data_IF_771193203655
#
_entry.id   IF_771193203655
#
_cell.length_a   1.000
_cell.length_b   1.000
_cell.length_c   1.000
_cell.angle_alpha   90.00
_cell.angle_beta   90.00
_cell.angle_gamma   90.00
#
_symmetry.space_group_name_H-M   'P 1'
#
loop_
_entity.id
_entity.type
_entity.pdbx_description
1 polymer ?
#
# COMPACT_ATOMS: atom_id res chain seq x y z
N UNK A 1 -27.84 -1.46 -19.13
CA UNK A 1 -27.62 -2.87 -19.81
C UNK A 1 -26.34 -2.31 -20.42
N UNK A 2 -25.26 -2.49 -19.54
CA UNK A 2 -23.94 -2.51 -20.39
C UNK A 2 -23.00 -3.42 -19.94
N UNK A 3 -22.73 -4.34 -21.03
CA UNK A 3 -22.36 -5.67 -20.78
C UNK A 3 -20.62 -4.97 -19.97
N UNK A 4 -20.10 -5.47 -18.72
CA UNK A 4 -18.71 -5.50 -18.60
C UNK A 4 -17.75 -6.74 -18.92
N UNK A 5 -16.83 -6.12 -19.52
CA UNK A 5 -16.01 -7.18 -20.48
C UNK A 5 -14.98 -7.21 -19.26
N UNK A 6 -15.11 -8.15 -18.40
CA UNK A 6 -14.23 -9.03 -17.39
C UNK A 6 -13.14 -9.53 -18.21
N UNK A 7 -11.88 -8.71 -18.17
CA UNK A 7 -10.86 -9.25 -18.72
C UNK A 7 -10.52 -10.30 -17.30
N UNK A 8 -10.33 -11.59 -17.62
CA UNK A 8 -10.01 -11.96 -16.48
C UNK A 8 -8.24 -12.53 -16.63
N UNK A 9 -7.74 -12.19 -16.01
CA UNK A 9 -6.16 -12.55 -15.64
C UNK A 9 -6.20 -13.44 -15.08
N UNK A 10 -5.66 -14.30 -16.14
CA UNK A 10 -5.57 -15.64 -15.95
C UNK A 10 -4.23 -16.10 -15.08
N UNK A 11 -4.60 -16.00 -13.49
CA UNK A 11 -3.59 -15.87 -12.29
C UNK A 11 -3.25 -17.74 -13.07
N UNK A 12 -2.36 -18.60 -13.48
CA UNK A 12 -2.05 -19.69 -13.72
C UNK A 12 -1.78 -20.47 -12.28
N UNK A 13 -3.15 -21.06 -12.44
CA UNK A 13 -3.01 -22.27 -11.52
C UNK A 13 -2.31 -22.91 -11.62
N UNK A 14 -1.45 -23.39 -10.87
CA UNK A 14 -0.14 -24.75 -11.07
C UNK A 14 -0.79 -25.76 -10.97
N UNK A 15 -1.89 -26.09 -12.13
CA UNK A 15 -2.51 -27.66 -12.35
C UNK A 15 -1.09 -28.94 -12.13
N UNK A 16 -1.31 -29.09 -10.93
CA UNK A 16 -0.34 -30.28 -10.72
C UNK A 16 -0.53 -31.55 -11.91
N UNK A 17 -0.15 -31.52 -12.64
CA UNK A 17 0.03 -32.66 -13.66
C UNK A 17 0.23 -34.63 -12.86
N UNK A 18 -1.78 -34.94 -12.59
CA UNK A 18 -1.05 -36.25 -12.26
C UNK A 18 -1.96 -36.84 -13.52
N UNK A 19 -0.81 -37.61 -14.18
CA UNK A 19 -1.67 -39.12 -14.63
C UNK A 19 -0.25 -39.93 -15.26
N UNK A 20 0.74 -40.15 -14.35
CA UNK A 20 1.66 -40.94 -15.11
C UNK A 20 0.95 -42.33 -15.25
N UNK A 21 0.34 -42.82 -15.68
CA UNK A 21 0.28 -44.49 -16.17
C UNK A 21 1.65 -44.89 -15.71
N UNK A 22 1.59 -45.85 -14.61
CA UNK A 22 2.59 -47.00 -14.32
C UNK A 22 2.30 -48.22 -15.48
N UNK A 23 3.08 -48.50 -16.78
CA UNK A 23 3.34 -49.65 -16.99
C UNK A 23 4.84 -50.20 -16.38
N UNK A 24 4.48 -51.46 -15.71
CA UNK A 24 5.70 -52.01 -15.14
C UNK A 24 6.30 -52.79 -16.56
N UNK A 25 7.62 -52.52 -17.51
CA UNK A 25 8.01 -53.46 -17.61
C UNK A 25 9.52 -53.06 -17.61
N UNK A 26 10.43 -53.83 -17.02
CA UNK A 26 12.13 -53.16 -17.25
C UNK A 26 12.47 -51.94 -16.48
N UNK A 27 13.51 -52.11 -15.46
CA UNK A 27 13.79 -51.08 -14.49
C UNK A 27 14.73 -50.09 -15.42
N UNK A 28 14.38 -48.95 -14.96
CA UNK A 28 15.26 -47.92 -15.17
C UNK A 28 14.36 -47.00 -14.54
N UNK A 29 15.02 -46.66 -13.30
CA UNK A 29 14.76 -45.58 -12.05
C UNK A 29 15.36 -44.52 -12.69
N UNK A 30 14.53 -43.74 -13.64
CA UNK A 30 14.00 -42.15 -13.60
C UNK A 30 13.86 -41.27 -12.54
N UNK A 31 15.42 -41.14 -12.21
CA UNK A 31 15.12 -39.79 -10.93
C UNK A 31 14.60 -38.25 -11.62
N UNK A 32 14.05 -37.87 -12.26
CA UNK A 32 12.99 -36.60 -12.32
C UNK A 32 13.83 -35.52 -11.07
N UNK A 33 14.96 -35.45 -11.25
CA UNK A 33 15.56 -34.16 -10.78
C UNK A 33 14.92 -32.73 -11.16
N UNK A 34 13.67 -32.42 -10.80
CA UNK A 34 13.46 -31.26 -10.78
C UNK A 34 14.51 -30.18 -10.40
N UNK A 35 15.76 -29.34 -11.50
CA UNK A 35 15.85 -28.62 -10.97
C UNK A 35 15.07 -27.43 -11.11
N UNK A 36 14.86 -26.99 -10.04
CA UNK A 36 14.54 -25.25 -9.45
C UNK A 36 15.35 -24.56 -10.15
N UNK A 37 15.21 -23.72 -11.36
CA UNK A 37 15.62 -22.94 -12.12
C UNK A 37 15.49 -21.83 -10.38
N UNK A 38 16.34 -21.01 -10.09
CA UNK A 38 16.28 -20.10 -9.22
C UNK A 38 15.82 -18.76 -9.94
N UNK A 39 14.86 -18.29 -9.94
CA UNK A 39 14.34 -16.93 -10.47
C UNK A 39 15.69 -15.85 -10.49
N UNK A 40 16.30 -15.28 -11.83
CA UNK A 40 17.31 -14.48 -11.46
C UNK A 40 16.63 -13.19 -10.67
N UNK A 41 17.06 -12.75 -9.57
CA UNK A 41 16.73 -11.90 -9.10
C UNK A 41 17.12 -10.24 -9.79
N UNK A 42 15.95 -9.31 -9.49
CA UNK A 42 16.58 -7.97 -10.23
C UNK A 42 17.89 -7.65 -9.68
N UNK A 43 19.14 -7.52 -10.14
CA UNK A 43 19.63 -7.17 -8.97
C UNK A 43 20.06 -5.71 -8.45
N UNK A 44 18.75 -4.61 -8.95
CA UNK A 44 18.52 -3.43 -8.21
C UNK A 44 17.00 -3.35 -8.61
N UNK A 45 16.37 -3.76 -7.77
CA UNK A 45 14.89 -3.69 -7.69
C UNK A 45 14.56 -2.67 -7.25
N UNK A 46 15.01 -1.67 -6.21
CA UNK A 46 14.77 -0.67 -5.26
C UNK A 46 15.15 0.73 -6.72
N UNK A 47 16.09 0.82 -7.62
CA UNK A 47 16.24 1.29 -8.90
C UNK A 47 15.30 1.52 -9.70
N UNK A 48 15.36 -0.13 -10.00
CA UNK A 48 14.04 -0.40 -11.24
C UNK A 48 12.65 0.33 -10.51
N UNK A 49 11.73 0.02 -9.67
CA UNK A 49 10.50 0.37 -9.19
C UNK A 49 10.61 1.85 -9.00
N UNK A 50 11.72 2.19 -8.27
CA UNK A 50 11.68 3.85 -8.58
C UNK A 50 11.16 4.51 -9.82
N UNK A 51 12.38 4.45 -10.87
CA UNK A 51 12.05 4.74 -12.46
C UNK A 51 10.83 4.56 -12.94
N UNK A 52 10.38 3.28 -12.52
CA UNK A 52 9.14 2.86 -13.41
C UNK A 52 7.95 4.21 -12.57
N UNK A 53 7.54 3.77 -11.27
CA UNK A 53 6.93 4.90 -10.83
C UNK A 53 6.83 5.88 -11.03
N UNK A 54 8.25 6.62 -10.91
CA UNK A 54 8.14 8.08 -11.75
C UNK A 54 7.70 8.40 -12.80
N UNK A 55 8.43 7.35 -13.68
CA UNK A 55 8.14 7.13 -15.31
C UNK A 55 6.36 7.36 -15.02
N UNK A 56 5.23 6.55 -14.43
CA UNK A 56 3.98 6.83 -14.30
C UNK A 56 3.39 7.88 -14.27
N UNK A 57 4.26 8.13 -12.63
CA UNK A 57 3.42 9.52 -12.74
C UNK A 57 3.76 11.17 -13.31
N UNK A 58 4.90 10.90 -14.16
CA UNK A 58 4.93 12.28 -15.12
C UNK A 58 3.69 11.51 -16.15
N UNK A 59 3.73 10.36 -16.68
CA UNK A 59 3.03 10.21 -17.53
C UNK A 59 1.32 10.24 -17.02
N UNK A 60 1.32 10.44 -15.99
CA UNK A 60 -0.24 10.61 -15.52
C UNK A 60 -0.14 12.24 -15.68
N UNK A 61 0.66 12.62 -14.96
CA UNK A 61 0.75 14.36 -14.71
C UNK A 61 0.53 14.93 -16.41
N UNK A 62 1.01 14.26 -17.08
CA UNK A 62 0.75 14.82 -18.82
C UNK A 62 -0.64 14.75 -19.31
N UNK A 63 -1.10 13.34 -18.80
CA UNK A 63 -2.36 13.07 -19.40
C UNK A 63 -3.14 13.63 -18.51
N UNK A 64 -3.78 14.78 -17.26
CA UNK A 64 -4.13 15.34 -16.64
C UNK A 64 -4.10 16.21 -17.18
N UNK A 65 -2.98 17.10 -17.24
CA UNK A 65 -3.34 18.38 -18.17
C UNK A 65 -3.57 18.62 -19.38
N UNK A 66 -3.65 17.18 -20.39
CA UNK A 66 -4.16 17.25 -21.32
C UNK A 66 -5.46 17.36 -21.83
N UNK A 67 -6.52 16.47 -20.63
CA UNK A 67 -7.66 16.57 -20.12
C UNK A 67 -7.88 18.27 -19.79
N UNK A 68 -7.07 18.34 -18.88
CA UNK A 68 -7.79 19.76 -18.55
C UNK A 68 -7.27 20.90 -19.44
N UNK A 69 -6.62 20.90 -20.47
CA UNK A 69 -6.93 21.82 -21.65
C UNK A 69 -7.84 21.38 -22.47
N UNK A 70 -8.06 20.43 -22.70
CA UNK A 70 -9.24 20.11 -23.54
C UNK A 70 -11.05 20.94 -22.62
N UNK A 71 -11.16 20.22 -21.48
CA UNK A 71 -11.83 21.16 -20.37
C UNK A 71 -11.56 22.95 -20.87
N UNK A 72 -10.59 23.46 -20.46
CA UNK A 72 -10.51 24.90 -20.82
C UNK A 72 -11.02 25.24 -22.61
N UNK A 73 -10.89 24.46 -23.39
CA UNK A 73 -11.06 24.71 -24.88
C UNK A 73 -12.88 24.91 -24.44
N UNK A 74 -13.45 24.28 -23.96
CA UNK A 74 -14.85 24.32 -24.20
C UNK A 74 -15.31 25.61 -23.15
N UNK A 75 -14.64 26.30 -22.35
CA UNK A 75 -14.98 27.61 -22.04
C UNK A 75 -15.25 28.60 -22.80
N UNK A 76 -16.46 29.43 -22.55
CA UNK A 76 -16.95 29.92 -23.51
C UNK A 76 -16.24 31.49 -23.56
N UNK A 77 -15.82 32.05 -21.86
CA UNK A 77 -14.94 33.86 -22.05
C UNK A 77 -13.35 33.50 -22.25
N UNK A 78 -13.04 34.22 -23.31
CA UNK A 78 -11.93 34.02 -23.65
C UNK A 78 -10.61 34.56 -22.51
N UNK A 79 -10.85 35.36 -21.41
CA UNK A 79 -10.08 35.75 -20.32
C UNK A 79 -10.31 34.41 -19.10
N UNK A 80 -11.10 33.56 -18.90
CA UNK A 80 -11.63 32.46 -18.17
C UNK A 80 -10.98 31.63 -19.00
N UNK A 81 -10.85 31.21 -20.39
CA UNK A 81 -10.41 30.18 -20.84
C UNK A 81 -8.89 30.67 -20.68
N UNK A 82 -8.14 31.40 -20.91
CA UNK A 82 -6.82 31.93 -20.86
C UNK A 82 -6.15 31.44 -19.27
N UNK A 83 -6.94 32.01 -18.41
CA UNK A 83 -6.56 31.92 -16.90
C UNK A 83 -7.05 30.09 -16.60
N UNK A 84 -7.89 29.38 -17.26
CA UNK A 84 -8.11 27.84 -17.28
C UNK A 84 -6.57 27.19 -18.04
N UNK A 85 -6.11 27.10 -19.30
CA UNK A 85 -5.01 26.99 -19.62
C UNK A 85 -3.50 27.49 -18.98
N UNK A 86 -3.38 28.59 -18.32
CA UNK A 86 -2.45 28.94 -17.20
C UNK A 86 -2.51 27.83 -15.87
N UNK A 87 -3.64 27.76 -15.26
CA UNK A 87 -3.78 27.13 -14.26
C UNK A 87 -3.33 25.77 -14.75
N UNK A 88 -4.12 25.01 -15.63
CA UNK A 88 -3.80 23.96 -15.83
C UNK A 88 -1.74 23.58 -16.55
N UNK A 89 -1.58 24.65 -16.53
CA UNK A 89 0.21 24.03 -16.99
C UNK A 89 1.07 24.70 -15.49
N UNK A 90 0.39 25.37 -14.39
CA UNK A 90 0.93 25.17 -13.28
C UNK A 90 0.57 23.93 -12.69
N UNK A 91 0.02 23.21 -12.65
CA UNK A 91 -0.96 22.33 -12.19
C UNK A 91 0.53 20.87 -12.64
N UNK A 92 0.44 20.60 -14.21
CA UNK A 92 1.16 19.99 -14.22
C UNK A 92 2.73 20.02 -13.46
N UNK A 93 2.99 21.71 -13.96
CA UNK A 93 4.20 21.80 -13.01
C UNK A 93 4.37 21.40 -11.25
N UNK A 94 3.54 21.91 -11.03
CA UNK A 94 3.53 21.30 -9.49
C UNK A 94 3.19 19.26 -9.64
N UNK A 95 2.92 18.67 -10.09
CA UNK A 95 2.58 17.57 -10.07
C UNK A 95 4.20 17.02 -10.50
N UNK A 96 4.83 17.33 -11.37
CA UNK A 96 5.96 16.75 -12.11
C UNK A 96 7.21 16.91 -10.75
N UNK A 97 6.83 18.19 -10.21
CA UNK A 97 7.39 18.53 -8.57
C UNK A 97 7.20 17.30 -7.72
N UNK A 98 5.92 17.04 -7.47
CA UNK A 98 5.91 15.91 -6.66
C UNK A 98 6.49 14.51 -7.26
N UNK A 99 6.17 14.41 -8.39
CA UNK A 99 6.64 13.07 -9.17
C UNK A 99 8.24 13.43 -8.63
N UNK A 100 8.81 13.81 -8.68
CA UNK A 100 10.44 14.11 -8.85
C UNK A 100 10.72 13.94 -7.19
N UNK A 101 9.86 14.85 -6.33
CA UNK A 101 10.48 14.37 -5.34
C UNK A 101 10.08 13.21 -4.59
N UNK A 102 9.13 12.49 -5.04
CA UNK A 102 8.68 10.79 -4.54
C UNK A 102 9.63 9.79 -5.38
N UNK A 103 10.07 10.31 -6.65
CA UNK A 103 11.55 9.65 -6.54
C UNK A 103 12.77 9.75 -5.98
N UNK A 104 12.77 10.98 -5.40
CA UNK A 104 13.94 11.32 -4.86
C UNK A 104 13.90 10.62 -3.41
N UNK A 105 12.78 10.61 -2.71
CA UNK A 105 12.57 9.92 -1.70
C UNK A 105 12.52 7.93 -1.63
N UNK A 106 12.15 7.95 -2.30
CA UNK A 106 12.46 6.25 -2.86
C UNK A 106 13.77 5.96 -3.03
N UNK A 107 14.48 6.82 -3.80
CA UNK A 107 16.19 6.98 -3.89
C UNK A 107 17.14 6.79 -2.46
N UNK A 108 16.57 7.66 -1.52
CA UNK A 108 17.07 7.91 -0.30
C UNK A 108 16.42 6.85 0.41
N UNK A 109 15.25 6.02 0.12
CA UNK A 109 14.84 4.84 0.77
C UNK A 109 15.80 3.81 0.57
N UNK A 110 16.10 3.43 -0.79
CA UNK A 110 17.05 2.37 -1.26
C UNK A 110 18.60 2.57 -0.77
N UNK A 111 19.33 4.00 -0.33
CA UNK A 111 20.40 3.88 0.20
C UNK A 111 20.50 3.38 1.30
N UNK A 112 19.58 3.28 2.38
CA UNK A 112 19.32 3.13 3.59
C UNK A 112 18.96 1.52 3.58
N UNK A 113 18.31 1.18 3.06
CA UNK A 113 17.50 -0.32 3.00
C UNK A 113 17.57 -1.54 1.96
N UNK A 114 18.36 -0.41 0.92
CA UNK A 114 19.62 -1.74 0.02
C UNK A 114 18.68 -1.72 -1.16
N UNK A 115 19.35 -2.55 -1.95
CA UNK A 115 18.72 -2.65 -3.24
C UNK A 115 17.68 -3.92 -3.74
N UNK A 116 17.25 -4.67 -2.92
CA UNK A 116 16.73 -5.94 -3.03
C UNK A 116 15.08 -5.81 -3.03
N UNK A 117 14.23 -7.01 -3.66
CA UNK A 117 12.88 -6.92 -3.35
C UNK A 117 12.76 -6.64 -1.91
N UNK A 118 11.94 -5.56 -1.67
CA UNK A 118 11.17 -5.42 -0.24
C UNK A 118 10.04 -7.17 -0.18
N UNK A 119 10.30 -7.62 0.56
CA UNK A 119 9.68 -9.19 0.98
C UNK A 119 10.28 -9.52 2.16
N UNK A 120 9.18 -9.04 3.18
CA UNK A 120 9.66 -9.54 4.71
C UNK A 120 9.35 -10.96 4.47
N UNK A 121 9.61 -11.88 5.44
CA UNK A 121 8.77 -13.53 5.95
C UNK A 121 7.85 -13.69 6.56
N UNK A 122 7.02 -13.80 6.00
CA UNK A 122 5.75 -13.41 7.10
C UNK A 122 5.60 -15.19 7.25
N UNK A 123 6.18 -15.67 8.78
CA UNK A 123 5.38 -17.06 9.29
C UNK A 123 4.92 -16.73 10.70
N UNK A 124 3.02 -17.08 9.96
CA UNK A 124 2.55 -16.98 10.93
C UNK A 124 2.42 -17.56 12.41
N UNK A 125 3.43 -18.73 12.76
CA UNK A 125 4.00 -19.08 14.36
C UNK A 125 4.76 -18.41 15.02
N UNK A 126 5.45 -17.14 14.05
CA UNK A 126 6.13 -15.68 14.75
C UNK A 126 5.32 -15.00 15.11
N UNK A 127 3.81 -15.13 15.50
CA UNK A 127 2.90 -13.90 15.94
C UNK A 127 2.27 -14.38 17.12
N UNK A 128 1.96 -13.42 17.96
CA UNK A 128 0.87 -13.70 19.22
C UNK A 128 -0.54 -12.77 19.11
N UNK A 129 -1.11 -13.63 19.89
CA UNK A 129 -2.91 -13.25 19.79
C UNK A 129 -3.09 -11.66 20.55
N UNK A 130 -2.38 -11.36 21.46
CA UNK A 130 -2.25 -9.83 22.20
C UNK A 130 -0.88 -8.79 21.76
N UNK A 131 -1.23 -7.97 21.54
CA UNK A 131 -0.39 -6.98 21.18
C UNK A 131 -0.53 -5.96 21.93
N UNK A 132 0.60 -6.03 23.30
CA UNK A 132 1.29 -6.04 23.90
C UNK A 132 2.40 -5.15 24.33
N UNK A 133 2.88 -4.56 23.31
CA UNK A 133 4.05 -3.85 22.88
C UNK A 133 4.12 -2.32 23.67
N UNK A 134 4.84 -1.95 24.58
CA UNK A 134 4.87 -0.66 25.39
C UNK A 134 4.56 0.55 25.11
N UNK A 135 4.85 0.77 23.70
CA UNK A 135 4.72 1.59 22.72
C UNK A 135 3.44 1.98 22.10
N UNK A 136 2.90 0.68 22.05
CA UNK A 136 1.52 0.45 20.81
C UNK A 136 0.93 -0.46 21.52
N UNK A 137 0.50 -0.77 22.50
CA UNK A 137 -0.73 -1.42 23.01
C UNK A 137 -1.97 -1.49 22.91
N UNK A 138 -2.66 -2.60 22.12
CA UNK A 138 -3.28 -2.81 21.21
C UNK A 138 -4.34 -3.26 22.23
N UNK A 139 -5.04 -3.11 23.12
CA UNK A 139 -6.14 -3.63 24.12
C UNK A 139 -7.79 -3.88 23.15
N UNK A 140 -8.37 -4.90 22.72
CA UNK A 140 -9.54 -4.84 22.28
C UNK A 140 -10.76 -3.55 23.27
N UNK A 141 -11.58 -3.16 22.41
CA UNK A 141 -12.77 -1.78 23.44
C UNK A 141 -11.50 -0.74 23.79
N UNK A 142 -10.01 -0.66 23.45
CA UNK A 142 -10.27 0.87 23.93
C UNK A 142 -9.81 2.25 22.99
N UNK A 143 -9.98 3.16 23.18
CA UNK A 143 -10.04 4.49 22.37
C UNK A 143 -9.40 5.30 22.97
N UNK A 144 -8.31 5.28 21.70
CA UNK A 144 -7.93 7.03 21.98
C UNK A 144 -8.24 8.26 20.67
N UNK A 145 -7.92 9.17 21.72
CA UNK A 145 -8.86 10.40 21.08
C UNK A 145 -7.61 11.64 20.45
N UNK A 146 -7.52 11.95 19.49
CA UNK A 146 -6.53 13.10 19.23
C UNK A 146 -7.00 14.36 18.40
N UNK A 147 -6.53 15.62 18.97
CA UNK A 147 -7.59 16.62 18.85
C UNK A 147 -6.42 17.87 18.61
N UNK A 148 -6.66 18.42 17.43
CA UNK A 148 -5.43 18.79 16.91
C UNK A 148 -6.40 20.43 16.21
N UNK A 149 -5.64 21.69 16.42
CA UNK A 149 -6.35 22.84 14.60
C UNK A 149 -4.92 22.75 13.78
N UNK A 150 -5.53 22.36 12.69
CA UNK A 150 -5.43 22.25 11.38
C UNK A 150 -5.89 23.33 10.56
N UNK A 151 -5.28 23.54 9.35
CA UNK A 151 -5.53 24.93 8.40
C UNK A 151 -6.87 24.83 7.83
N UNK A 152 -7.78 23.38 7.89
CA UNK A 152 -9.06 23.41 7.85
C UNK A 152 -9.73 23.10 8.44
N UNK A 153 -9.66 23.34 10.08
CA UNK A 153 -10.68 23.16 10.97
C UNK A 153 -9.98 22.52 12.61
N UNK A 154 -11.21 22.45 13.06
CA UNK A 154 -10.43 21.44 14.44
C UNK A 154 -10.49 20.15 13.83
N UNK A 155 -9.51 19.56 13.92
CA UNK A 155 -9.47 17.86 13.70
C UNK A 155 -9.33 17.20 14.96
N UNK A 156 -10.38 16.03 14.95
CA UNK A 156 -10.88 15.24 15.69
C UNK A 156 -10.61 13.53 15.28
N UNK A 157 -9.68 13.06 15.72
CA UNK A 157 -8.93 11.68 15.26
C UNK A 157 -9.69 10.86 16.32
N UNK A 158 -10.60 9.61 16.13
CA UNK A 158 -11.54 8.44 17.12
C UNK A 158 -10.22 7.40 16.57
N UNK A 159 -9.20 6.59 17.58
CA UNK A 159 -8.84 5.18 16.91
C UNK A 159 -8.74 3.82 18.22
N UNK A 160 -10.27 3.82 17.58
CA UNK A 160 -10.85 2.50 18.21
C UNK A 160 -10.56 1.11 17.78
N UNK A 161 -9.79 0.31 18.93
CA UNK A 161 -9.72 -0.90 18.72
C UNK A 161 -10.38 -1.44 18.85
N UNK A 162 -10.78 -2.45 17.89
CA UNK A 162 -12.27 -3.68 17.56
C UNK A 162 -12.03 -4.51 18.51
N UNK A 163 -13.52 -5.44 18.56
CA UNK A 163 -13.04 -6.90 18.94
C UNK A 163 -13.34 -7.77 18.01
N UNK A 164 -12.94 -7.12 16.49
CA UNK A 164 -12.67 -7.81 15.48
C UNK A 164 -11.49 -8.40 15.16
N UNK A 165 -10.78 -9.40 14.74
CA UNK A 165 -9.76 -9.39 13.74
C UNK A 165 -10.01 -9.94 12.15
N UNK A 166 -8.90 -10.02 11.59
CA UNK A 166 -8.47 -10.30 10.19
C UNK A 166 -7.44 -11.37 9.95
N UNK A 167 -7.44 -12.04 8.90
CA UNK A 167 -6.51 -13.23 8.88
C UNK A 167 -5.76 -12.70 7.28
N UNK A 168 -4.83 -12.03 7.35
CA UNK A 168 -3.90 -11.66 6.39
C UNK A 168 -2.62 -12.52 5.97
N UNK A 169 -2.12 -13.09 5.12
CA UNK A 169 -0.89 -14.10 4.81
C UNK A 169 -1.03 -15.01 6.12
N UNK A 170 -1.77 -15.47 6.75
CA UNK A 170 -2.37 -16.34 7.53
C UNK A 170 -2.22 -16.09 9.06
N UNK A 171 -2.10 -14.91 9.09
CA UNK A 171 -1.76 -14.15 10.44
C UNK A 171 -2.93 -13.73 11.12
N UNK A 172 -3.39 -13.92 12.35
CA UNK A 172 -3.98 -13.31 12.84
C UNK A 172 -4.24 -11.62 13.47
N UNK A 173 -4.63 -10.68 12.13
CA UNK A 173 -4.49 -9.22 12.58
C UNK A 173 -5.68 -8.77 13.22
N UNK A 174 -5.25 -8.24 14.70
CA UNK A 174 -6.12 -6.88 15.23
C UNK A 174 -6.73 -5.97 14.36
N UNK A 175 -7.97 -5.93 14.60
CA UNK A 175 -8.80 -4.79 13.82
C UNK A 175 -9.15 -3.24 13.79
N UNK A 176 -8.75 -2.38 13.38
CA UNK A 176 -8.66 -1.34 14.72
C UNK A 176 -9.25 -0.47 13.17
N UNK A 177 -10.37 0.56 14.22
CA UNK A 177 -11.05 1.35 13.40
C UNK A 177 -10.66 3.15 13.63
N UNK A 178 -9.79 3.74 12.67
CA UNK A 178 -9.53 5.26 12.54
C UNK A 178 -11.03 5.92 11.85
N UNK A 179 -11.30 7.12 12.59
CA UNK A 179 -11.95 7.94 12.02
C UNK A 179 -11.81 9.55 12.47
N UNK A 180 -11.28 9.81 11.62
CA UNK A 180 -10.59 11.43 11.02
C UNK A 180 -12.00 12.75 10.90
N UNK A 181 -12.28 13.47 11.89
CA UNK A 181 -13.08 14.45 11.59
C UNK A 181 -12.35 15.96 11.83
N UNK A 182 -13.08 16.50 10.61
CA UNK A 182 -12.73 18.17 10.50
C UNK A 182 -14.22 19.05 11.14
N UNK A 183 -14.30 19.89 11.96
CA UNK A 183 -15.06 20.36 12.13
C UNK A 183 -16.55 19.78 12.72
N UNK A 184 -16.18 18.35 12.84
CA UNK A 184 -17.12 17.48 13.13
C UNK A 184 -18.42 16.91 12.16
N UNK A 185 -17.50 17.23 11.00
CA UNK A 185 -17.59 16.30 10.06
C UNK A 185 -16.52 15.34 9.76
N UNK A 186 -17.47 13.81 9.11
CA UNK A 186 -16.16 13.07 8.63
C UNK A 186 -15.57 12.98 7.82
N UNK A 187 -13.99 13.46 7.20
CA UNK A 187 -12.92 13.22 6.40
C UNK A 187 -12.99 12.04 5.91
N UNK A 188 -12.40 11.02 7.09
CA UNK A 188 -11.80 9.52 6.59
C UNK A 188 -12.55 8.85 7.30
N UNK A 189 -12.14 7.65 7.45
CA UNK A 189 -12.31 6.34 7.69
C UNK A 189 -11.86 5.28 7.39
N UNK A 190 -11.45 4.31 8.25
CA UNK A 190 -9.89 3.22 8.02
C UNK A 190 -10.19 2.50 8.81
N UNK A 191 -10.26 1.13 8.02
CA UNK A 191 -10.06 -0.28 8.75
C UNK A 191 -8.80 -0.30 8.67
N UNK A 192 -7.43 -0.75 9.56
CA UNK A 192 -6.30 -1.29 9.93
C UNK A 192 -6.49 -2.41 10.49
N UNK A 193 -5.34 -3.22 10.18
CA UNK A 193 -5.24 -4.37 10.81
C UNK A 193 -3.24 -4.58 10.86
N UNK A 194 -3.33 -4.81 12.17
CA UNK A 194 -2.13 -5.10 13.12
C UNK A 194 -1.88 -6.28 13.83
N UNK A 195 -0.91 -6.82 13.77
CA UNK A 195 -0.07 -7.74 14.41
C UNK A 195 1.00 -7.86 15.28
N UNK A 196 0.90 -8.47 16.51
CA UNK A 196 2.17 -8.81 16.79
C UNK A 196 3.73 -9.96 17.07
N UNK A 197 4.50 -9.43 16.57
CA UNK A 197 5.64 -10.80 16.24
C UNK A 197 6.40 -11.40 17.84
N UNK A 198 6.74 -12.31 17.68
CA UNK A 198 7.37 -12.95 19.10
C UNK A 198 8.75 -12.36 19.59
N UNK A 199 8.95 -11.22 18.94
CA UNK A 199 10.07 -10.82 19.46
C UNK A 199 9.66 -9.43 19.98
N UNK A 200 8.49 -9.03 19.95
CA UNK A 200 7.23 -7.82 20.24
C UNK A 200 7.24 -6.75 19.15
N UNK A 201 7.58 -6.84 17.84
CA UNK A 201 7.18 -5.72 16.91
C UNK A 201 5.74 -5.81 16.31
N UNK A 202 5.12 -4.72 15.99
CA UNK A 202 3.91 -4.57 15.69
C UNK A 202 4.35 -4.43 13.97
N UNK A 203 3.80 -4.98 13.54
CA UNK A 203 3.28 -5.25 12.41
C UNK A 203 2.08 -4.38 11.79
N UNK A 204 2.02 -3.83 10.65
CA UNK A 204 1.10 -3.27 10.11
C UNK A 204 0.84 -4.05 8.88
N UNK A 205 -0.74 -4.78 8.52
CA UNK A 205 -0.30 -5.44 7.66
C UNK A 205 -1.55 -5.15 6.67
N UNK A 206 -2.39 -3.58 6.87
CA UNK A 206 -3.08 -3.33 5.59
C UNK A 206 -3.76 -2.55 5.98
N UNK A 207 -4.45 -1.75 5.31
CA UNK A 207 -5.62 -0.81 5.78
C UNK A 207 -6.97 -0.96 4.47
N UNK A 208 -8.09 -0.96 4.76
CA UNK A 208 -9.12 -0.26 4.01
C UNK A 208 -9.65 1.23 4.77
N UNK A 209 -8.75 2.07 3.79
CA UNK A 209 -9.31 3.72 3.79
C UNK A 209 -10.39 4.22 2.97
N UNK A 210 -11.24 4.83 3.46
CA UNK A 210 -12.35 5.56 3.25
C UNK A 210 -12.40 7.11 3.00
N UNK A 211 -12.24 7.76 1.80
CA UNK A 211 -12.44 9.06 2.30
C UNK A 211 -13.93 9.87 1.93
N UNK A 212 -14.11 10.46 2.70
CA UNK A 212 -15.30 10.90 3.05
C UNK A 212 -15.64 12.40 2.51
N UNK A 213 -16.60 12.50 1.37
CA UNK A 213 -16.91 13.99 1.24
C UNK A 213 -18.85 14.16 1.38
N UNK A 214 -19.32 15.04 1.89
CA UNK A 214 -20.68 14.50 1.77
C UNK A 214 -21.02 13.41 2.28
N UNK A 215 -20.74 13.01 3.47
CA UNK A 215 -21.16 11.36 4.04
C UNK A 215 -21.08 10.20 3.03
N UNK A 216 -20.20 10.35 1.45
CA UNK A 216 -20.45 9.37 0.73
C UNK A 216 -18.52 9.34 0.61
N UNK A 217 -18.09 7.77 -0.20
CA UNK A 217 -17.07 7.72 0.03
C UNK A 217 -16.65 8.16 -1.77
N UNK A 218 -15.45 8.90 -1.66
CA UNK A 218 -15.16 9.30 -3.13
C UNK A 218 -13.60 9.11 -3.16
N UNK A 219 -12.85 8.23 -2.83
CA UNK A 219 -11.58 7.75 -2.77
C UNK A 219 -11.51 6.23 -1.53
N UNK A 220 -11.01 5.43 -2.27
CA UNK A 220 -9.97 4.20 -1.47
C UNK A 220 -8.75 4.59 -1.77
N UNK A 221 -7.95 5.59 -1.99
CA UNK A 221 -6.62 5.77 -1.86
C UNK A 221 -5.67 5.49 -0.20
N UNK A 222 -4.83 5.10 -0.56
CA UNK A 222 -3.99 4.45 0.58
C UNK A 222 -4.25 2.93 0.92
N UNK A 223 -5.47 2.61 0.81
CA UNK A 223 -5.95 0.83 1.37
C UNK A 223 -5.47 -0.21 0.54
N UNK A 224 -4.08 -1.17 1.14
CA UNK A 224 -3.62 -1.70 0.95
C UNK A 224 -4.11 -3.31 2.11
N UNK A 225 -3.60 -4.39 1.09
CA UNK A 225 -3.06 -5.77 1.93
C UNK A 225 -2.14 -6.09 1.54
N UNK A 226 -1.02 -6.45 2.74
CA UNK A 226 -0.13 -7.28 2.09
C UNK A 226 -0.35 -8.77 1.95
N UNK A 227 0.44 -9.16 0.73
CA UNK A 227 0.38 -10.25 0.08
C UNK A 227 -0.57 -10.00 -1.49
N UNK A 228 -1.37 -8.93 -1.25
CA UNK A 228 -2.11 -8.56 -2.66
C UNK A 228 -1.57 -7.67 -3.90
N UNK A 229 -1.36 -8.08 -5.03
CA UNK A 229 -0.66 -7.23 -6.01
C UNK A 229 0.81 -6.91 -5.85
N UNK A 230 1.50 -7.22 -4.68
CA UNK A 230 2.99 -6.96 -4.42
C UNK A 230 2.90 -5.94 -3.08
N UNK A 231 2.16 -5.57 -2.60
CA UNK A 231 2.09 -4.76 -1.64
C UNK A 231 2.47 -6.27 -0.21
N UNK A 232 3.26 -5.09 0.16
CA UNK A 232 3.89 -6.12 1.68
C UNK A 232 4.08 -5.27 3.10
N UNK A 233 3.49 -6.13 4.15
CA UNK A 233 3.31 -5.52 5.63
C UNK A 233 4.88 -5.14 5.64
N UNK A 234 4.85 -4.16 6.98
CA UNK A 234 5.75 -3.28 7.59
C UNK A 234 5.73 -3.58 9.11
N UNK A 235 7.00 -2.87 9.56
CA UNK A 235 6.97 -2.75 11.00
C UNK A 235 6.47 -1.98 11.21
N UNK A 236 5.10 -1.65 12.34
CA UNK A 236 5.05 -0.18 12.09
C UNK A 236 5.62 0.39 13.79
N UNK A 237 5.71 -0.52 14.86
CA UNK A 237 6.45 -0.06 16.27
C UNK A 237 7.27 -1.47 16.41
N UNK A 238 8.45 -0.73 16.66
CA UNK A 238 9.63 -2.05 17.32
C UNK A 238 9.26 -2.35 18.31
N UNK A 239 9.88 -3.22 19.49
CA UNK A 239 9.89 -3.63 20.37
C UNK A 239 10.77 -2.65 21.30
N UNK A 240 11.56 -2.42 20.60
CA UNK A 240 12.81 -1.55 21.03
C UNK A 240 13.24 -0.69 20.49
N UNK A 241 12.18 0.71 20.00
CA UNK A 241 12.75 1.69 19.04
C UNK A 241 14.06 2.46 19.84
N UNK A 242 14.81 2.91 18.73
CA UNK A 242 15.68 3.56 18.78
C UNK A 242 15.59 4.41 17.97
N UNK A 243 16.53 6.36 18.17
CA UNK A 243 16.48 7.12 17.75
C UNK A 243 17.58 6.70 16.41
N UNK A 244 17.26 6.95 15.35
CA UNK A 244 17.92 6.74 13.39
C UNK A 244 17.57 5.47 13.24
N UNK A 245 16.29 4.73 13.58
CA UNK A 245 15.94 3.35 12.93
C UNK A 245 15.23 3.90 11.98
N UNK A 246 15.65 2.93 10.72
CA UNK A 246 14.91 3.39 9.81
C UNK A 246 13.93 1.66 9.10
N UNK A 247 13.21 1.72 8.78
CA UNK A 247 12.38 0.32 8.31
C UNK A 247 11.43 1.33 7.50
N UNK A 248 10.94 0.33 6.57
CA UNK A 248 9.12 0.26 5.89
C UNK A 248 8.42 -0.21 7.00
N UNK A 249 7.11 1.11 7.19
CA UNK A 249 6.15 0.82 7.91
C UNK A 249 5.10 0.09 6.57
N UNK A 250 5.42 0.00 5.73
CA UNK A 250 4.22 -0.52 4.61
C UNK A 250 5.19 -0.62 3.04
N UNK A 251 4.55 -0.95 2.44
CA UNK A 251 5.15 -0.98 1.19
C UNK A 251 4.15 -1.44 0.15
N UNK A 252 3.36 -0.60 -0.80
CA UNK A 252 2.59 -1.12 -1.94
C UNK A 252 3.02 0.14 -3.15
N UNK A 253 3.59 -0.04 -4.07
CA UNK A 253 4.56 1.14 -5.05
C UNK A 253 3.34 2.11 -5.17
N UNK A 254 3.14 3.24 -5.28
CA UNK A 254 2.46 4.06 -5.64
C UNK A 254 1.35 4.45 -5.24
N UNK A 255 0.95 3.86 -4.04
CA UNK A 255 0.15 3.92 -3.07
C UNK A 255 0.17 3.97 -1.41
N UNK A 256 0.44 2.95 -1.16
CA UNK A 256 0.94 3.02 0.47
C UNK A 256 2.97 2.72 0.50
N UNK A 257 3.62 4.25 1.36
CA UNK A 257 5.10 3.81 1.26
C UNK A 257 5.60 4.63 1.99
N UNK A 258 5.48 4.28 3.34
CA UNK A 258 6.14 4.78 4.54
C UNK A 258 7.23 3.83 5.00
N UNK A 259 7.79 4.78 5.77
CA UNK A 259 9.31 5.15 7.04
C UNK A 259 9.40 5.65 7.82
N UNK A 260 9.76 4.58 9.04
CA UNK A 260 9.96 5.28 10.38
C UNK A 260 11.35 6.19 10.17
#
# INVERSE_FOLDING_TARGET
MLHAVSIETAVRRNAMLKLCRISIVGGILVVCLATRAAAKSNPDACKATTLHAFDSCKSGAHSDKSLASGKCDNVPDPAARKACVQQAASDLKDALQSCSDARDFRKAACTRLGRDPYSPVIDPANFVATIDNPFMTLTPGTTFIYEGQTAQGLEHNEIFVTHSTKVIDGVTCVEVLDTVKINGEPEEQTLDWFAQDTDGNVWYFGENSEELAGGLVVSLGGSFQGGVDGAAPGIVMRAHPAVGDFYRQEFDLDNAEDLA
#
